data_IF_593369844420
#
_entry.id   IF_593369844420
#
_cell.length_a   1.000
_cell.length_b   1.000
_cell.length_c   1.000
_cell.angle_alpha   90.00
_cell.angle_beta   90.00
_cell.angle_gamma   90.00
#
_symmetry.space_group_name_H-M   'P 1'
#
loop_
_entity.id
_entity.type
_entity.pdbx_description
1 polymer ?
#
# COMPACT_ATOMS: atom_id res chain seq x y z
N UNK A 1 -71.73 46.72 27.30
CA UNK A 1 -70.91 46.95 25.95
C UNK A 1 -69.37 46.91 26.48
N UNK A 2 -69.02 46.09 25.40
CA UNK A 2 -67.44 45.75 25.81
C UNK A 2 -66.28 46.98 25.44
N UNK A 3 -65.41 46.86 25.61
CA UNK A 3 -64.47 46.04 25.53
C UNK A 3 -63.17 46.29 26.42
N UNK A 4 -62.18 45.36 25.75
CA UNK A 4 -60.45 45.23 26.47
C UNK A 4 -60.22 44.59 27.55
N UNK A 5 -58.35 43.90 27.36
CA UNK A 5 -58.48 43.59 26.39
C UNK A 5 -56.96 42.44 26.21
N UNK A 6 -56.21 41.48 25.17
CA UNK A 6 -55.06 40.81 25.66
C UNK A 6 -54.27 41.16 25.64
N UNK A 7 -53.60 40.68 26.36
CA UNK A 7 -51.77 40.95 26.11
C UNK A 7 -50.97 39.83 26.78
N UNK A 8 -49.98 38.98 25.93
CA UNK A 8 -49.39 38.26 25.80
C UNK A 8 -48.45 37.86 26.59
N UNK A 9 -48.28 36.70 27.32
CA UNK A 9 -46.83 36.09 27.89
C UNK A 9 -46.50 35.79 26.71
N UNK A 10 -45.00 36.53 26.66
CA UNK A 10 -44.39 36.14 25.80
C UNK A 10 -43.21 35.00 26.13
N UNK A 11 -42.49 33.74 25.51
CA UNK A 11 -42.25 32.96 25.75
C UNK A 11 -40.68 33.45 26.62
N UNK A 12 -40.12 32.44 27.68
CA UNK A 12 -38.90 32.48 27.61
C UNK A 12 -37.71 32.14 27.03
N UNK A 13 -36.84 33.64 27.17
CA UNK A 13 -35.51 32.70 25.80
C UNK A 13 -35.14 31.29 26.13
N UNK A 14 -35.22 30.52 25.54
CA UNK A 14 -34.38 28.83 25.30
C UNK A 14 -33.32 29.37 25.54
N UNK A 15 -32.24 29.49 27.04
CA UNK A 15 -30.84 29.11 26.33
C UNK A 15 -30.92 27.89 25.36
N UNK A 16 -30.32 28.44 24.36
CA UNK A 16 -29.81 27.37 22.95
C UNK A 16 -28.33 26.54 23.99
N UNK A 17 -28.96 25.55 23.82
CA UNK A 17 -28.21 24.28 24.64
C UNK A 17 -27.42 23.84 23.31
N UNK A 18 -26.19 24.32 22.90
CA UNK A 18 -25.32 23.90 22.27
C UNK A 18 -25.17 22.06 22.78
N UNK A 19 -26.29 21.84 21.62
CA UNK A 19 -25.82 20.06 21.86
C UNK A 19 -24.06 19.82 21.30
N UNK A 20 -23.41 18.74 22.36
CA UNK A 20 -23.05 18.28 21.95
C UNK A 20 -22.75 17.64 20.90
N UNK A 21 -22.05 18.21 19.53
CA UNK A 21 -21.53 17.65 18.34
C UNK A 21 -20.79 16.30 18.63
N UNK A 22 -21.91 15.06 18.60
CA UNK A 22 -21.50 13.63 17.87
C UNK A 22 -21.07 13.66 17.10
N UNK A 23 -20.05 12.46 17.12
CA UNK A 23 -19.07 12.23 16.51
C UNK A 23 -19.56 11.93 14.85
N UNK A 24 -19.25 12.66 13.77
CA UNK A 24 -20.16 13.13 12.23
C UNK A 24 -19.24 11.45 11.86
N UNK A 25 -20.62 10.58 11.27
CA UNK A 25 -20.07 9.30 10.56
C UNK A 25 -19.18 9.79 8.95
N UNK A 26 -18.61 9.35 8.66
CA UNK A 26 -17.84 9.75 7.57
C UNK A 26 -18.23 8.05 6.46
N UNK A 27 -19.17 7.67 5.54
CA UNK A 27 -19.32 6.67 4.65
C UNK A 27 -18.06 6.54 3.68
N UNK A 28 -17.47 5.71 3.10
CA UNK A 28 -17.05 4.95 1.79
C UNK A 28 -17.16 4.05 1.43
N UNK A 29 -17.35 4.11 0.04
CA UNK A 29 -18.11 3.06 -1.08
C UNK A 29 -16.58 2.47 -1.82
N UNK A 30 -16.17 0.95 -1.56
CA UNK A 30 -15.02 0.97 -2.29
C UNK A 30 -15.19 1.09 -4.15
N UNK A 31 -13.78 1.30 -4.91
CA UNK A 31 -14.04 1.66 -5.98
C UNK A 31 -13.61 0.57 -6.67
N UNK A 32 -12.81 -0.53 -6.16
CA UNK A 32 -12.70 -1.81 -7.16
C UNK A 32 -12.15 -2.48 -5.70
N UNK A 33 -10.72 -3.60 -6.05
CA UNK A 33 -10.27 -4.59 -5.43
C UNK A 33 -9.43 -5.10 -5.79
N UNK A 34 -7.93 -4.85 -4.77
CA UNK A 34 -7.08 -5.54 -5.16
C UNK A 34 -6.60 -6.78 -5.03
N UNK A 35 -6.16 -7.24 -6.49
CA UNK A 35 -5.70 -8.37 -6.33
C UNK A 35 -4.46 -8.94 -6.18
N UNK A 36 -3.54 -9.35 -5.32
CA UNK A 36 -2.17 -10.12 -5.25
C UNK A 36 -2.48 -11.49 -5.09
N UNK A 37 -0.62 -11.81 -4.75
CA UNK A 37 -0.52 -13.26 -3.85
C UNK A 37 -0.61 -13.15 -2.66
N UNK A 38 -0.54 -12.02 -1.90
CA UNK A 38 -0.45 -12.09 -0.57
C UNK A 38 -2.03 -12.75 0.34
N UNK A 39 -1.91 -14.01 0.77
CA UNK A 39 -3.64 -14.47 1.35
C UNK A 39 -2.97 -14.37 2.80
N UNK A 40 -2.22 -14.14 3.14
CA UNK A 40 -1.29 -14.93 4.85
C UNK A 40 -1.31 -13.11 5.37
N UNK A 41 -1.62 -12.46 6.37
CA UNK A 41 -1.35 -10.93 6.75
C UNK A 41 0.03 -11.37 7.39
N UNK A 42 0.25 -12.55 7.78
CA UNK A 42 1.59 -12.58 8.97
C UNK A 42 2.66 -12.31 7.73
N UNK A 43 2.57 -12.69 6.67
CA UNK A 43 3.53 -12.90 5.52
C UNK A 43 3.53 -11.90 4.48
N UNK A 44 2.73 -11.05 4.51
CA UNK A 44 2.42 -10.25 3.80
C UNK A 44 3.52 -8.77 4.00
N UNK A 45 4.12 -8.54 3.07
CA UNK A 45 5.78 -7.33 2.87
C UNK A 45 4.94 -5.92 3.87
N UNK A 46 6.03 -5.24 5.27
CA UNK A 46 5.26 -4.42 5.68
C UNK A 46 4.71 -3.42 5.23
N UNK A 47 5.91 -2.73 4.13
CA UNK A 47 5.29 -1.37 3.11
C UNK A 47 5.91 -1.62 1.82
N UNK A 48 5.53 -1.03 1.37
CA UNK A 48 5.92 -1.06 -1.03
C UNK A 48 7.31 -0.96 -0.73
N UNK A 49 7.96 -0.18 0.31
CA UNK A 49 9.87 -0.43 0.05
C UNK A 49 10.38 -1.93 0.49
N UNK A 50 9.50 -2.79 0.93
CA UNK A 50 9.70 -4.35 0.96
C UNK A 50 9.03 -5.01 0.28
N UNK A 51 8.62 -4.48 -0.70
CA UNK A 51 7.26 -5.25 -1.62
C UNK A 51 7.99 -5.54 -2.92
N UNK A 52 9.57 -5.27 -3.49
CA UNK A 52 10.02 -5.24 -4.77
C UNK A 52 9.88 -6.80 -5.14
N UNK A 53 9.15 -6.50 -6.55
CA UNK A 53 8.56 -7.55 -7.40
C UNK A 53 7.56 -8.49 -6.70
N UNK A 54 6.65 -8.01 -6.03
CA UNK A 54 5.53 -8.16 -5.72
C UNK A 54 4.38 -7.28 -6.60
N UNK A 55 3.83 -8.27 -8.01
CA UNK A 55 3.17 -8.33 -8.56
C UNK A 55 2.13 -8.56 -8.06
N UNK A 56 0.88 -7.21 -8.66
CA UNK A 56 -0.98 -7.72 -8.71
C UNK A 56 -1.66 -6.61 -9.33
N UNK A 57 -3.06 -6.76 -9.29
CA UNK A 57 -3.56 -5.75 -10.21
C UNK A 57 -4.56 -5.15 -9.45
N UNK A 58 -4.95 -3.70 -9.56
CA UNK A 58 -6.19 -3.20 -9.15
C UNK A 58 -7.56 -3.71 -9.85
N UNK A 59 -8.37 -4.17 -9.44
CA UNK A 59 -9.64 -4.34 -10.32
C UNK A 59 -10.97 -3.28 -10.01
N UNK A 60 -11.03 -2.09 -11.08
CA UNK A 60 -11.56 -1.17 -10.59
C UNK A 60 -13.21 -1.68 -10.93
N UNK A 61 -14.52 -1.04 -10.62
CA UNK A 61 -15.36 -1.65 -10.61
C UNK A 61 -16.07 -0.62 -12.13
N UNK A 62 -17.15 -0.84 -12.63
CA UNK A 62 -17.24 -0.80 -14.67
C UNK A 62 -17.55 1.10 -13.72
N UNK A 63 -18.63 1.59 -13.22
CA UNK A 63 -18.79 2.73 -12.87
C UNK A 63 -17.93 3.59 -12.72
N UNK A 64 -16.81 3.39 -12.06
CA UNK A 64 -15.37 4.18 -11.85
C UNK A 64 -14.70 3.95 -12.96
N UNK A 65 -14.60 3.59 -13.93
CA UNK A 65 -13.63 3.42 -14.70
C UNK A 65 -13.37 4.62 -15.61
N UNK A 66 -14.20 5.22 -16.00
CA UNK A 66 -13.76 6.75 -16.83
C UNK A 66 -13.02 7.81 -16.06
N UNK A 67 -13.26 7.42 -14.42
CA UNK A 67 -11.63 7.90 -13.84
C UNK A 67 -10.47 7.54 -13.54
N UNK A 68 -10.26 6.51 -14.47
CA UNK A 68 -8.72 6.17 -14.87
C UNK A 68 -7.85 6.83 -15.93
N UNK A 69 -9.00 7.74 -16.94
CA UNK A 69 -8.52 8.65 -18.24
C UNK A 69 -6.77 9.09 -17.58
N UNK A 70 -6.11 9.28 -18.36
CA UNK A 70 -4.68 9.65 -18.54
C UNK A 70 -3.47 9.43 -17.36
N UNK A 71 -3.82 7.70 -16.81
CA UNK A 71 -3.81 7.04 -15.51
C UNK A 71 -2.20 7.03 -15.70
N UNK A 72 -2.07 6.41 -17.34
CA UNK A 72 -1.02 5.71 -17.82
C UNK A 72 -0.19 7.00 -17.72
N UNK A 73 0.14 8.06 -18.23
CA UNK A 73 1.02 8.88 -17.78
C UNK A 73 2.18 8.78 -17.11
N UNK A 74 1.30 8.30 -15.47
CA UNK A 74 2.23 8.11 -14.44
C UNK A 74 2.98 7.00 -14.21
N UNK A 75 4.46 7.08 -13.50
CA UNK A 75 4.95 5.98 -13.29
C UNK A 75 4.57 5.22 -12.15
N UNK A 76 4.18 6.23 -11.23
CA UNK A 76 3.52 5.65 -9.65
C UNK A 76 2.21 6.11 -9.60
N UNK A 77 1.73 5.27 -8.55
CA UNK A 77 0.05 5.74 -8.27
C UNK A 77 0.24 5.44 -6.52
N UNK A 78 -0.36 6.57 -6.07
CA UNK A 78 -1.14 5.88 -4.50
C UNK A 78 -2.44 5.39 -4.77
N UNK A 79 -2.02 4.41 -3.55
CA UNK A 79 -3.67 3.48 -3.46
C UNK A 79 -3.99 3.83 -1.93
N UNK A 80 -5.39 3.91 -1.88
CA UNK A 80 -5.84 4.31 -0.74
C UNK A 80 -7.23 3.17 -0.66
N UNK A 81 -6.93 1.91 0.73
CA UNK A 81 -7.39 1.26 0.58
C UNK A 81 -7.82 0.74 2.26
N UNK A 82 -9.07 0.19 2.03
CA UNK A 82 -9.43 -0.75 3.52
C UNK A 82 -8.65 -1.56 4.24
N UNK A 83 -8.17 -2.08 5.06
CA UNK A 83 -7.29 -2.97 5.78
C UNK A 83 -9.07 -3.81 6.53
N UNK A 84 -9.18 -4.29 5.74
CA UNK A 84 -10.58 -4.87 6.24
C UNK A 84 -10.45 -6.54 6.56
N UNK A 85 -9.09 -6.69 6.88
CA UNK A 85 -8.42 -7.79 8.15
C UNK A 85 -8.17 -7.79 9.24
N UNK A 86 -8.27 -5.76 9.34
CA UNK A 86 -7.34 -5.57 10.77
C UNK A 86 -8.20 -5.63 11.90
N UNK A 87 -7.38 -6.14 13.10
CA UNK A 87 -8.35 -6.29 14.00
C UNK A 87 -8.75 -4.79 14.74
N UNK A 88 -9.40 -4.41 16.08
CA UNK A 88 -9.79 -3.77 16.96
C UNK A 88 -8.94 -2.70 16.85
N UNK A 89 -9.29 -1.16 16.75
CA UNK A 89 -8.55 -0.27 17.07
C UNK A 89 -7.45 -0.36 18.24
N UNK A 90 -5.76 -0.09 18.39
CA UNK A 90 -5.39 0.48 19.51
C UNK A 90 -4.31 1.47 19.18
N UNK A 91 -4.57 2.42 20.40
CA UNK A 91 -4.08 3.90 20.13
C UNK A 91 -2.23 3.43 20.88
N UNK A 92 -1.60 2.68 20.83
CA UNK A 92 -0.32 1.96 21.44
C UNK A 92 -0.20 0.41 20.71
N UNK A 93 1.12 0.40 20.25
CA UNK A 93 1.64 -0.54 19.52
C UNK A 93 2.60 -0.87 19.37
N UNK A 94 2.76 -2.52 19.02
CA UNK A 94 3.99 -2.87 19.04
C UNK A 94 4.51 -2.80 17.01
N UNK A 95 5.08 -1.99 16.65
CA UNK A 95 5.45 -1.62 15.52
C UNK A 95 5.98 -2.99 14.81
N UNK A 96 6.19 -3.30 13.39
CA UNK A 96 6.76 -4.70 12.70
C UNK A 96 8.12 -4.63 12.56
N UNK A 97 9.05 -3.14 12.53
CA UNK A 97 10.56 -3.13 12.82
C UNK A 97 11.53 -3.16 13.42
N UNK A 98 10.51 -3.06 14.81
CA UNK A 98 11.40 -2.87 16.12
C UNK A 98 10.37 -3.15 17.71
N UNK A 99 10.95 -3.50 18.35
CA UNK A 99 10.21 -4.18 19.89
C UNK A 99 9.58 -3.26 20.86
N UNK A 100 10.04 -1.53 20.63
CA UNK A 100 9.37 -0.65 21.51
C UNK A 100 8.14 -0.16 21.10
N UNK A 101 7.27 0.19 22.25
CA UNK A 101 5.73 0.04 21.92
C UNK A 101 5.60 1.64 21.67
N UNK A 102 4.99 2.15 20.33
CA UNK A 102 4.42 3.26 19.91
C UNK A 102 3.16 3.68 19.79
N UNK A 103 3.08 4.91 19.83
CA UNK A 103 1.89 6.08 19.38
C UNK A 103 1.49 5.36 18.28
N UNK A 104 0.19 4.79 18.04
CA UNK A 104 -0.67 4.25 16.45
C UNK A 104 -0.37 5.37 15.81
N UNK A 105 -0.68 6.35 15.48
CA UNK A 105 -0.28 7.32 14.63
C UNK A 105 0.77 7.97 14.53
N UNK A 106 2.14 7.19 15.02
CA UNK A 106 3.88 7.61 14.88
C UNK A 106 4.32 6.28 13.53
N UNK A 107 3.31 5.47 13.72
CA UNK A 107 3.37 4.00 12.80
C UNK A 107 2.38 4.27 11.63
N UNK A 108 2.80 2.59 10.98
CA UNK A 108 1.81 2.63 9.44
C UNK A 108 0.92 1.36 10.05
N UNK A 109 1.25 0.53 11.38
CA UNK A 109 0.33 -0.14 11.66
C UNK A 109 -0.75 -0.53 11.16
N UNK A 110 -1.43 -1.00 11.08
CA UNK A 110 -2.95 -1.80 10.56
C UNK A 110 -4.58 -1.53 11.70
N UNK A 111 -3.92 -1.82 12.89
CA UNK A 111 -5.48 -1.34 13.72
C UNK A 111 -5.53 -0.47 13.87
N UNK A 112 -5.65 0.40 13.47
CA UNK A 112 -6.33 1.86 13.64
C UNK A 112 -7.56 2.19 13.48
N UNK A 113 -8.10 3.53 14.75
CA UNK A 113 -9.73 4.01 14.38
C UNK A 113 -10.47 3.78 13.34
N UNK A 114 -9.33 4.60 12.07
CA UNK A 114 -9.84 4.12 10.54
C UNK A 114 -8.73 3.06 10.21
N UNK A 115 -9.29 2.13 9.80
CA UNK A 115 -8.19 1.17 9.16
C UNK A 115 -8.00 1.54 7.39
N UNK A 116 -7.29 2.22 7.23
CA UNK A 116 -7.18 3.01 5.89
C UNK A 116 -5.69 2.67 5.85
N UNK A 117 -5.24 1.79 4.72
CA UNK A 117 -3.92 1.68 4.00
C UNK A 117 -3.18 2.65 3.03
N UNK A 118 -2.10 3.00 3.00
CA UNK A 118 -1.55 3.74 1.72
C UNK A 118 -0.41 3.32 1.45
N UNK A 119 -0.26 2.56 0.23
CA UNK A 119 1.10 2.41 -0.88
C UNK A 119 1.12 2.96 -1.87
N UNK A 120 2.12 3.46 -2.16
CA UNK A 120 3.21 3.92 -3.38
C UNK A 120 3.38 2.90 -4.07
N UNK A 121 2.61 2.55 -5.22
CA UNK A 121 2.96 1.39 -6.18
C UNK A 121 3.21 1.96 -7.45
N UNK A 122 4.24 0.84 -8.40
CA UNK A 122 4.76 0.94 -9.74
C UNK A 122 3.24 0.75 -10.62
N UNK A 123 2.45 1.54 -11.27
CA UNK A 123 2.06 1.19 -12.08
C UNK A 123 2.79 1.16 -13.88
N UNK A 124 2.12 -0.40 -13.89
CA UNK A 124 3.20 -1.35 -15.14
C UNK A 124 2.60 -0.72 -16.23
N UNK A 125 1.06 -0.81 -16.63
CA UNK A 125 0.13 -1.03 -17.68
C UNK A 125 -1.75 -0.90 -16.82
N UNK A 126 -2.40 0.09 -17.76
CA UNK A 126 -3.51 -0.05 -17.91
C UNK A 126 -4.26 -1.29 -18.65
N UNK A 127 -5.26 -2.20 -18.81
CA UNK A 127 -5.99 -2.62 -19.34
C UNK A 127 -7.23 -2.80 -19.27
N UNK A 128 -7.75 -1.59 -19.73
CA UNK A 128 -9.39 -1.20 -19.44
C UNK A 128 -9.66 -0.41 -18.39
N UNK A 129 -10.37 -1.19 -17.37
CA UNK A 129 -10.58 -1.05 -15.95
C UNK A 129 -9.65 -1.90 -15.24
N UNK A 130 -8.23 -2.38 -15.60
CA UNK A 130 -7.76 -2.99 -14.92
C UNK A 130 -6.25 -2.28 -14.57
N UNK A 131 -5.67 -2.04 -13.24
CA UNK A 131 -4.27 -1.88 -13.29
C UNK A 131 -3.56 -2.87 -13.04
N UNK A 132 -2.37 -2.72 -14.06
CA UNK A 132 -1.41 -3.74 -13.33
C UNK A 132 0.06 -3.17 -12.79
N UNK A 133 0.31 -3.93 -11.55
CA UNK A 133 1.47 -2.95 -10.59
C UNK A 133 2.57 -4.02 -9.80
N UNK A 134 3.02 -3.31 -9.83
CA UNK A 134 4.32 -3.92 -8.65
C UNK A 134 4.57 -3.16 -7.21
N UNK A 135 5.03 -3.77 -6.63
CA UNK A 135 5.72 -3.22 -5.24
C UNK A 135 4.12 -3.12 -3.89
N UNK A 136 3.59 -4.26 -4.36
CA UNK A 136 2.32 -4.13 -3.60
C UNK A 136 2.76 -5.07 -2.43
N UNK A 137 2.42 -4.48 -0.65
CA UNK A 137 2.15 -4.76 0.62
C UNK A 137 1.04 -4.96 0.41
N UNK A 138 -0.51 -5.62 -0.27
CA UNK A 138 -1.46 -5.43 0.02
C UNK A 138 -1.87 -6.97 0.13
N UNK A 139 -2.78 -6.97 1.44
CA UNK A 139 -3.83 -8.63 1.29
C UNK A 139 -4.81 -8.90 -0.12
N UNK A 140 -4.84 -10.01 -0.77
CA UNK A 140 -5.73 -10.14 -1.94
C UNK A 140 -7.10 -10.15 -1.36
N UNK A 141 -8.38 -9.05 -2.40
CA UNK A 141 -9.13 -9.08 -2.19
C UNK A 141 -9.61 -8.00 -1.13
N UNK A 142 -8.44 -7.20 -0.79
CA UNK A 142 -8.61 -5.90 -0.48
C UNK A 142 -9.57 -4.65 -0.81
N UNK A 143 -10.34 -4.06 -0.12
CA UNK A 143 -10.86 -3.45 -1.48
C UNK A 143 -10.57 -1.54 -1.29
N UNK A 144 -10.43 -1.47 -2.44
CA UNK A 144 -9.84 -0.20 -2.65
C UNK A 144 -10.89 1.03 -2.98
N UNK A 145 -10.42 2.09 -1.95
CA UNK A 145 -11.12 3.28 -1.88
C UNK A 145 -10.63 4.32 -2.60
N UNK A 146 -9.85 4.44 -3.10
CA UNK A 146 -9.38 5.66 -4.14
C UNK A 146 -7.85 5.77 -4.21
N UNK A 147 -7.60 6.01 -5.87
CA UNK A 147 -6.20 6.36 -6.26
C UNK A 147 -6.20 7.58 -6.64
N UNK A 148 -4.67 7.91 -6.36
CA UNK A 148 -4.20 9.33 -6.57
C UNK A 148 -2.40 8.98 -7.60
N UNK A 149 -2.56 10.17 -8.55
CA UNK A 149 -1.36 10.04 -9.35
C UNK A 149 0.06 10.43 -8.56
N UNK A 150 1.15 9.54 -8.56
CA UNK A 150 1.67 10.53 -7.70
C UNK A 150 2.87 11.67 -8.29
N UNK A 151 3.11 12.39 -7.64
CA UNK A 151 3.50 14.04 -8.85
C UNK A 151 5.15 14.43 -7.65
N UNK A 152 6.06 13.93 -8.60
CA UNK A 152 7.09 14.50 -7.72
C UNK A 152 7.43 15.72 -7.79
N UNK A 153 6.46 16.95 -7.98
CA UNK A 153 6.09 18.22 -7.94
C UNK A 153 5.57 18.66 -6.60
N UNK A 154 5.08 17.65 -6.21
CA UNK A 154 4.07 17.49 -5.13
C UNK A 154 4.43 16.80 -4.01
N UNK A 155 4.83 15.90 -4.01
CA UNK A 155 5.27 14.34 -3.02
C UNK A 155 6.52 14.76 -3.14
N UNK A 156 7.71 14.87 -3.58
CA UNK A 156 8.71 14.44 -3.10
C UNK A 156 9.43 15.83 -2.12
N UNK A 157 9.85 14.62 -1.03
CA UNK A 157 10.61 15.77 0.22
C UNK A 157 12.73 14.99 0.05
N UNK A 158 13.16 16.42 0.11
CA UNK A 158 14.28 16.16 -0.62
C UNK A 158 14.93 15.53 0.73
N UNK A 159 14.41 16.64 2.47
CA UNK A 159 14.70 15.93 3.63
C UNK A 159 14.20 15.83 4.74
N UNK A 160 14.02 14.71 4.95
CA UNK A 160 13.00 14.55 5.98
C UNK A 160 14.07 13.78 6.79
N UNK A 161 12.48 13.51 8.09
CA UNK A 161 12.93 12.96 9.84
C UNK A 161 12.24 12.14 9.85
N UNK A 162 12.87 10.84 10.02
CA UNK A 162 12.23 9.93 10.21
C UNK A 162 11.54 9.21 11.55
N UNK A 163 12.46 9.75 12.66
CA UNK A 163 12.14 10.28 14.02
C UNK A 163 12.79 8.41 14.70
N UNK A 164 11.74 7.59 15.23
CA UNK A 164 12.32 6.71 15.97
C UNK A 164 12.78 5.81 14.49
N UNK A 165 12.52 5.71 13.58
CA UNK A 165 12.93 5.03 12.15
C UNK A 165 14.46 5.29 11.94
N UNK A 166 14.87 6.73 12.31
CA UNK A 166 16.65 6.54 12.49
C UNK A 166 17.29 5.69 13.14
N UNK A 167 17.04 4.84 14.24
CA UNK A 167 17.75 4.38 14.80
C UNK A 167 17.94 2.69 14.28
N UNK A 168 17.20 2.62 12.99
CA UNK A 168 16.67 1.04 13.04
C UNK A 168 18.15 0.66 11.69
N UNK A 169 18.38 -0.16 12.17
CA UNK A 169 19.46 -1.36 11.18
C UNK A 169 18.46 -1.37 10.01
N UNK A 170 19.10 -1.24 8.74
CA UNK A 170 18.36 -1.44 7.31
C UNK A 170 18.25 -2.67 6.82
N UNK A 171 19.39 -3.34 7.69
CA UNK A 171 19.70 -4.96 7.02
C UNK A 171 18.24 -5.67 7.86
N UNK A 172 17.97 -5.78 9.06
CA UNK A 172 17.15 -5.87 9.83
C UNK A 172 15.94 -5.72 9.95
N UNK A 173 15.65 -4.55 9.49
CA UNK A 173 14.90 -3.80 8.67
C UNK A 173 14.18 -4.45 7.63
N UNK A 174 15.42 -4.67 6.49
CA UNK A 174 15.15 -5.23 5.28
C UNK A 174 14.36 -7.20 5.55
N UNK A 175 15.13 -7.44 6.35
CA UNK A 175 14.99 -9.02 6.78
C UNK A 175 13.47 -8.53 7.28
N UNK A 176 13.00 -8.42 8.65
CA UNK A 176 11.92 -8.05 9.17
C UNK A 176 10.07 -7.31 7.99
N UNK A 177 10.72 -6.85 7.09
CA UNK A 177 10.23 -6.17 6.23
C UNK A 177 9.85 -6.90 4.99
N UNK A 178 10.32 -7.76 4.76
CA UNK A 178 9.75 -8.69 3.51
C UNK A 178 9.01 -9.97 3.96
N UNK A 179 8.88 -10.27 5.41
CA UNK A 179 8.15 -10.94 5.84
C UNK A 179 8.28 -12.17 4.75
N UNK A 180 9.54 -12.59 4.59
CA UNK A 180 9.34 -13.91 3.64
C UNK A 180 9.04 -15.06 4.18
N UNK A 181 7.63 -15.43 3.49
CA UNK A 181 7.00 -16.62 3.30
C UNK A 181 6.97 -17.19 2.22
N UNK A 182 8.05 -18.72 1.68
CA UNK A 182 7.73 -19.16 0.04
C UNK A 182 7.33 -18.91 -0.23
N UNK A 183 7.03 -17.89 -1.29
CA UNK A 183 5.74 -17.87 -2.21
C UNK A 183 5.86 -17.06 -3.13
N UNK A 184 6.74 -17.24 -4.19
CA UNK A 184 6.98 -16.82 -5.54
C UNK A 184 8.26 -17.16 -5.98
N UNK A 185 8.45 -18.32 -6.56
CA UNK A 185 9.73 -18.78 -7.21
C UNK A 185 9.30 -17.89 -8.88
N UNK A 186 9.68 -17.05 -8.84
CA UNK A 186 10.37 -15.64 -10.39
C UNK A 186 11.33 -16.50 -10.66
N UNK A 187 11.34 -16.79 -12.27
CA UNK A 187 12.77 -17.49 -12.60
C UNK A 187 13.88 -16.79 -12.00
N UNK A 188 14.53 -17.70 -11.32
CA UNK A 188 16.03 -17.20 -11.29
C UNK A 188 16.76 -16.93 -12.49
N UNK A 189 18.21 -15.98 -12.25
CA UNK A 189 18.67 -15.61 -13.64
C UNK A 189 19.51 -16.72 -14.04
N UNK A 190 18.75 -16.96 -15.51
CA UNK A 190 19.70 -17.74 -15.93
C UNK A 190 21.03 -17.95 -15.72
N UNK A 191 21.19 -19.44 -15.66
CA UNK A 191 22.53 -19.97 -15.18
C UNK A 191 23.45 -19.67 -16.63
N UNK A 192 24.14 -19.32 -17.23
CA UNK A 192 25.01 -18.60 -18.04
C UNK A 192 25.90 -20.27 -18.05
N UNK A 193 25.33 -20.83 -19.36
CA UNK A 193 25.69 -21.73 -19.94
C UNK A 193 27.36 -21.61 -20.57
N UNK A 194 28.41 -22.02 -19.88
CA UNK A 194 29.47 -22.12 -20.76
C UNK A 194 29.78 -22.54 -21.08
N UNK A 195 29.93 -21.61 -22.71
CA UNK A 195 30.55 -22.45 -24.15
C UNK A 195 32.22 -21.93 -23.58
N UNK A 196 32.73 -23.20 -23.99
CA UNK A 196 34.04 -22.92 -24.65
C UNK A 196 35.21 -24.04 -24.24
N UNK A 197 35.58 -24.54 -24.79
CA UNK A 197 36.42 -26.05 -24.42
C UNK A 197 36.44 -26.87 -25.84
N UNK A 198 36.64 -26.22 -27.25
CA UNK A 198 36.98 -27.17 -28.51
C UNK A 198 38.69 -27.46 -28.18
N UNK A 199 39.42 -28.61 -27.77
CA UNK A 199 40.75 -28.82 -27.76
C UNK A 199 41.03 -29.06 -29.29
N UNK A 200 41.88 -28.23 -29.82
CA UNK A 200 42.60 -28.64 -31.04
C UNK A 200 43.44 -29.92 -30.89
N UNK A 201 43.77 -30.45 -31.68
CA UNK A 201 44.76 -31.74 -31.50
C UNK A 201 45.79 -31.14 -32.56
N UNK A 202 47.04 -31.40 -31.85
CA UNK A 202 48.29 -31.09 -32.93
C UNK A 202 48.72 -32.59 -33.17
N UNK A 203 48.52 -32.69 -34.82
CA UNK A 203 49.43 -33.72 -35.43
C UNK A 203 50.81 -33.66 -35.13
N UNK A 204 51.41 -35.05 -35.21
CA UNK A 204 52.92 -35.33 -34.83
C UNK A 204 53.24 -36.41 -35.57
N UNK A 205 54.13 -36.18 -36.50
CA UNK A 205 55.30 -36.42 -37.52
C UNK A 205 54.84 -38.11 -37.83
N UNK A 206 55.13 -38.14 -39.36
CA UNK A 206 55.97 -39.92 -39.80
C UNK A 206 57.62 -40.00 -39.30
N UNK A 207 57.57 -40.94 -39.31
CA UNK A 207 58.94 -41.53 -39.15
C UNK A 207 59.18 -42.61 -40.31
N UNK A 208 59.99 -42.36 -41.18
CA UNK A 208 60.33 -44.04 -41.99
C UNK A 208 61.80 -44.74 -41.67
N UNK A 209 61.60 -45.80 -42.17
CA UNK A 209 62.51 -46.93 -42.29
C UNK A 209 62.69 -47.92 -41.13
N UNK A 210 62.57 -49.58 -41.76
CA UNK A 210 63.31 -49.98 -42.38
C UNK A 210 62.50 -51.27 -42.76
#
# INVERSE_FOLDING_TARGET
MGPGGDSQGGPSPAVSSRGEKGTEVITFHPIGVVRTGHTDPDRTPIQPAFAEGCAGRAEILPQYAEGLCDLEGFSHVYLLYHLHRAGPARLTVKPYLEDSERGVFATRAPCRPNPIGLSLVKLLRREGRVLHLEGLDILDGTPLLDIKPYSGRFDRIEASRDGWQEGLDDADALRRGRREGQGGRGPGPGRKMRRGGMRSDPGGRSESGR
#
